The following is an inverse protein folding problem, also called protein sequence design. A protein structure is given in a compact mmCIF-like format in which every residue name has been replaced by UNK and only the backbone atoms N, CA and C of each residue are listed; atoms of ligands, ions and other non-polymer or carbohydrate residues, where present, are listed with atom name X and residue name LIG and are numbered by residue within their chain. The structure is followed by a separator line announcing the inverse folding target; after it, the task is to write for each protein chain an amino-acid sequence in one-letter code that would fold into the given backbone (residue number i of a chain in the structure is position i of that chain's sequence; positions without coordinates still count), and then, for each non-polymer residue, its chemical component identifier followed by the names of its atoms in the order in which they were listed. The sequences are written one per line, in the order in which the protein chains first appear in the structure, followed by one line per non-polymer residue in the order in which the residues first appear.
data_IF_312998115477
#
_entry.id   IF_312998115477
#
_cell.length_a   1.000
_cell.length_b   1.000
_cell.length_c   1.000
_cell.angle_alpha   90.00
_cell.angle_beta   90.00
_cell.angle_gamma   90.00
#
_symmetry.space_group_name_H-M   'P 1'
#
loop_
_entity.id
_entity.type
_entity.pdbx_description
1 polymer ?
#
# COMPACT_ATOMS: atom_id res chain seq x y z
N UNK A 1 51.50 52.05 -2.45
CA UNK A 1 50.78 53.34 -2.91
C UNK A 1 49.65 52.72 -3.44
N UNK A 2 48.80 53.53 -3.10
CA UNK A 2 46.82 53.03 -3.03
C UNK A 2 47.05 52.76 -4.50
N UNK A 3 47.43 53.45 -5.33
CA UNK A 3 46.97 53.30 -6.72
C UNK A 3 47.58 51.50 -7.37
N UNK A 4 48.34 51.53 -6.65
CA UNK A 4 48.95 49.79 -7.28
C UNK A 4 47.81 48.89 -6.78
N UNK A 5 47.70 49.01 -5.68
CA UNK A 5 46.64 48.04 -4.68
C UNK A 5 45.14 47.99 -5.88
N UNK A 6 44.71 49.13 -5.80
CA UNK A 6 43.76 49.47 -6.49
C UNK A 6 43.15 48.96 -8.27
N UNK A 7 44.50 49.24 -8.67
CA UNK A 7 45.01 48.61 -10.29
C UNK A 7 45.36 47.10 -10.39
N UNK A 8 45.78 47.13 -9.15
CA UNK A 8 45.88 45.55 -9.54
C UNK A 8 44.52 44.49 -8.73
N UNK A 9 44.05 45.38 -8.07
CA UNK A 9 42.57 44.44 -8.09
C UNK A 9 41.69 44.60 -9.25
N UNK A 10 41.50 46.01 -9.77
CA UNK A 10 40.79 45.67 -10.64
C UNK A 10 41.23 44.66 -11.98
N UNK A 11 42.31 44.54 -11.88
CA UNK A 11 42.89 43.74 -12.98
C UNK A 11 42.61 42.10 -12.82
N UNK A 12 43.37 41.81 -11.72
CA UNK A 12 42.59 40.47 -11.35
C UNK A 12 41.57 40.16 -10.73
N UNK A 13 40.58 41.07 -10.65
CA UNK A 13 38.82 40.67 -10.78
C UNK A 13 38.12 40.78 -12.11
N UNK A 14 38.25 41.51 -12.44
CA UNK A 14 37.85 42.42 -13.91
C UNK A 14 38.56 41.98 -15.17
N UNK A 15 39.96 42.04 -15.16
CA UNK A 15 40.82 42.60 -16.43
C UNK A 15 40.99 43.40 -16.96
N UNK A 16 40.72 44.45 -16.26
CA UNK A 16 40.68 46.06 -16.58
C UNK A 16 41.88 45.81 -17.45
N UNK A 17 43.03 45.65 -17.23
CA UNK A 17 44.16 46.18 -17.49
C UNK A 17 44.80 45.36 -19.29
N UNK A 18 44.48 46.33 -20.25
CA UNK A 18 45.09 45.92 -21.39
C UNK A 18 46.43 46.53 -21.85
N UNK A 19 47.40 45.76 -22.14
CA UNK A 19 48.79 46.21 -22.66
C UNK A 19 48.42 46.47 -23.86
N UNK A 20 49.90 47.42 -23.96
CA UNK A 20 49.88 47.90 -25.60
C UNK A 20 49.63 46.68 -26.36
N UNK A 21 50.11 47.11 -27.95
CA UNK A 21 49.43 45.97 -28.76
C UNK A 21 50.66 44.82 -28.78
N UNK A 22 52.41 45.15 -28.41
CA UNK A 22 53.37 44.67 -27.98
C UNK A 22 53.15 43.82 -26.62
N UNK A 23 52.35 43.68 -25.98
CA UNK A 23 52.19 42.82 -24.61
C UNK A 23 52.57 44.25 -23.39
N UNK A 24 53.61 45.21 -23.44
CA UNK A 24 54.25 45.95 -23.05
C UNK A 24 53.38 46.74 -21.75
N UNK A 25 54.01 47.04 -20.72
CA UNK A 25 52.62 48.67 -19.93
C UNK A 25 54.10 48.94 -19.75
N UNK A 26 53.43 50.56 -20.05
CA UNK A 26 54.78 51.29 -19.71
C UNK A 26 54.57 52.74 -18.71
N UNK A 27 54.94 52.07 -17.36
CA UNK A 27 54.47 52.87 -16.16
C UNK A 27 54.92 54.03 -15.90
N UNK A 28 55.61 54.55 -16.68
CA UNK A 28 56.52 55.75 -16.11
C UNK A 28 55.92 56.80 -17.83
N UNK A 29 55.54 56.09 -18.24
CA UNK A 29 55.06 57.42 -19.26
C UNK A 29 53.51 57.82 -19.38
N UNK A 30 53.64 59.13 -18.97
CA UNK A 30 51.99 59.94 -19.07
C UNK A 30 51.26 59.25 -19.68
N UNK A 31 50.02 58.54 -19.50
CA UNK A 31 48.58 58.23 -20.38
C UNK A 31 48.18 59.15 -21.33
N UNK A 32 48.03 59.24 -22.67
CA UNK A 32 47.33 59.91 -23.14
C UNK A 32 45.59 60.04 -23.27
N UNK A 33 44.70 60.90 -23.11
CA UNK A 33 43.42 60.98 -22.61
C UNK A 33 42.63 59.58 -23.45
N UNK A 34 43.11 59.51 -24.92
CA UNK A 34 42.58 58.80 -26.00
C UNK A 34 42.58 56.82 -25.19
N UNK A 35 44.23 57.15 -24.24
CA UNK A 35 44.29 55.51 -23.56
C UNK A 35 43.81 55.20 -22.76
N UNK A 36 43.64 56.43 -21.83
CA UNK A 36 42.16 56.52 -20.69
C UNK A 36 40.79 56.22 -20.89
N UNK A 37 40.22 56.71 -21.62
CA UNK A 37 39.25 56.38 -22.46
C UNK A 37 39.00 54.98 -23.07
N UNK A 38 39.68 54.48 -23.51
CA UNK A 38 40.11 53.09 -24.26
C UNK A 38 39.64 52.39 -22.82
N UNK A 39 40.78 52.12 -22.24
CA UNK A 39 41.24 51.37 -20.81
C UNK A 39 39.76 51.46 -20.08
N UNK A 40 38.88 52.25 -20.13
CA UNK A 40 37.83 52.48 -19.80
C UNK A 40 36.67 51.99 -19.91
N UNK A 41 36.81 52.23 -21.17
CA UNK A 41 35.64 51.57 -22.08
C UNK A 41 35.99 49.60 -21.91
N UNK A 42 37.24 49.58 -22.22
CA UNK A 42 37.68 47.75 -22.10
C UNK A 42 36.79 47.57 -20.81
N UNK A 43 37.45 48.29 -19.64
CA UNK A 43 36.89 48.08 -18.34
C UNK A 43 35.50 47.80 -17.71
N UNK A 44 34.76 48.53 -18.56
CA UNK A 44 33.41 48.37 -18.46
C UNK A 44 32.53 47.43 -19.11
N UNK A 45 33.31 47.02 -20.46
CA UNK A 45 32.94 45.74 -21.28
C UNK A 45 32.77 44.36 -20.57
N UNK A 46 34.38 44.50 -19.83
CA UNK A 46 34.27 43.31 -19.29
C UNK A 46 33.49 43.12 -17.90
N UNK A 47 33.46 44.37 -17.05
CA UNK A 47 32.32 44.37 -15.88
C UNK A 47 30.84 43.57 -16.17
N UNK A 48 30.58 44.90 -17.62
CA UNK A 48 29.33 44.11 -17.84
C UNK A 48 29.26 42.76 -18.10
N UNK A 49 30.23 42.16 -19.03
CA UNK A 49 30.16 40.78 -19.30
C UNK A 49 30.21 39.71 -18.32
N UNK A 50 31.20 40.20 -16.99
CA UNK A 50 30.82 39.19 -16.14
C UNK A 50 29.59 39.28 -15.37
N UNK A 51 29.07 40.80 -15.14
CA UNK A 51 28.15 40.01 -14.68
C UNK A 51 26.70 39.51 -15.46
N UNK A 52 26.72 40.14 -17.02
CA UNK A 52 25.50 39.12 -17.41
C UNK A 52 25.59 37.82 -17.23
N UNK A 53 27.17 37.60 -17.21
CA UNK A 53 27.41 35.45 -17.51
C UNK A 53 27.01 35.22 -16.06
N UNK A 54 27.38 36.16 -14.86
CA UNK A 54 26.80 35.33 -13.47
C UNK A 54 25.00 35.57 -13.10
N UNK A 55 24.50 36.35 -13.78
CA UNK A 55 23.28 36.50 -13.92
C UNK A 55 22.40 35.24 -14.69
N UNK A 56 22.92 35.30 -15.92
CA UNK A 56 22.56 33.92 -16.72
C UNK A 56 22.98 32.56 -15.88
N UNK A 57 23.96 32.27 -15.15
CA UNK A 57 24.35 31.58 -14.79
C UNK A 57 23.15 31.10 -13.03
N UNK A 58 22.62 32.14 -12.89
CA UNK A 58 22.30 32.15 -11.47
C UNK A 58 20.57 31.90 -12.20
N UNK A 59 20.50 32.62 -13.17
CA UNK A 59 19.18 32.42 -13.97
C UNK A 59 18.96 30.79 -14.30
N UNK A 60 19.64 29.93 -14.94
CA UNK A 60 19.83 28.88 -15.23
C UNK A 60 19.83 27.74 -14.15
N UNK A 61 20.42 28.29 -13.39
CA UNK A 61 20.36 27.17 -11.75
C UNK A 61 19.23 27.19 -11.64
N UNK A 62 18.58 28.84 -11.44
CA UNK A 62 17.06 28.68 -10.66
C UNK A 62 16.20 27.89 -11.59
N UNK A 63 16.13 28.23 -12.83
CA UNK A 63 15.05 27.09 -13.80
C UNK A 63 15.31 25.68 -13.17
N UNK A 64 16.86 24.95 -13.61
CA UNK A 64 16.99 23.81 -13.13
C UNK A 64 16.01 23.48 -11.81
N UNK A 65 16.53 24.45 -10.40
CA UNK A 65 15.68 23.79 -9.67
C UNK A 65 14.92 24.14 -9.40
N UNK A 66 13.88 25.00 -10.08
CA UNK A 66 12.51 24.74 -10.05
C UNK A 66 12.14 23.82 -11.29
N UNK A 67 12.58 23.38 -12.13
CA UNK A 67 12.42 21.88 -12.84
C UNK A 67 12.35 21.20 -11.76
N UNK A 68 13.37 20.73 -11.30
CA UNK A 68 13.39 19.72 -10.48
C UNK A 68 12.44 19.47 -9.31
N UNK A 69 11.90 20.82 -8.52
CA UNK A 69 10.85 20.90 -7.81
C UNK A 69 9.71 20.49 -8.22
N UNK A 70 9.21 21.12 -9.29
CA UNK A 70 7.63 20.87 -9.97
C UNK A 70 7.75 19.54 -10.30
N UNK A 71 8.55 18.71 -10.58
CA UNK A 71 8.95 17.28 -10.97
C UNK A 71 8.42 16.20 -9.68
N UNK A 72 8.86 17.08 -8.51
CA UNK A 72 8.76 16.35 -6.88
C UNK A 72 7.29 16.61 -6.80
N UNK A 73 6.88 18.03 -6.87
CA UNK A 73 5.57 18.38 -6.35
C UNK A 73 4.26 17.37 -7.49
N UNK A 74 4.57 17.47 -8.48
CA UNK A 74 3.94 16.38 -9.51
C UNK A 74 3.77 15.21 -9.26
N UNK A 75 4.70 14.72 -8.33
CA UNK A 75 4.93 13.34 -8.84
C UNK A 75 3.98 12.78 -7.12
N UNK A 76 4.45 14.06 -6.16
CA UNK A 76 3.65 13.87 -4.54
C UNK A 76 2.73 14.05 -4.92
N UNK A 77 1.93 15.13 -5.77
CA UNK A 77 0.13 15.04 -5.91
C UNK A 77 -0.13 13.83 -6.67
N UNK A 78 0.86 13.44 -7.76
CA UNK A 78 -0.11 12.22 -8.37
C UNK A 78 0.04 10.64 -7.38
N UNK A 79 0.77 10.84 -6.65
CA UNK A 79 0.46 9.91 -5.19
C UNK A 79 -0.47 9.98 -4.00
N UNK A 80 -0.46 11.10 -3.46
CA UNK A 80 -1.66 11.76 -2.90
C UNK A 80 -2.84 11.18 -3.32
N UNK A 81 -3.53 12.16 -4.73
CA UNK A 81 -4.53 11.40 -5.28
C UNK A 81 -5.02 9.94 -5.62
N UNK A 82 -3.61 8.92 -5.95
CA UNK A 82 -3.96 7.61 -5.75
C UNK A 82 -3.84 7.10 -5.13
N UNK A 83 -3.63 7.33 -3.78
CA UNK A 83 -3.41 6.85 -2.52
C UNK A 83 -5.17 6.84 -2.22
N UNK A 84 -5.55 8.36 -1.75
CA UNK A 84 -7.21 8.70 -1.59
C UNK A 84 -7.93 7.66 -3.06
N UNK A 85 -7.89 7.72 -3.78
CA UNK A 85 -8.29 7.06 -5.08
C UNK A 85 -8.62 5.28 -4.65
N UNK A 86 -7.37 4.84 -4.37
CA UNK A 86 -7.30 3.44 -4.12
C UNK A 86 -7.99 3.42 -2.75
N UNK A 87 -8.37 4.23 -1.66
CA UNK A 87 -8.89 3.94 -0.58
C UNK A 87 -10.65 4.27 -0.80
N UNK A 88 -11.20 4.79 -2.06
CA UNK A 88 -12.72 5.03 -2.43
C UNK A 88 -12.59 3.67 -3.55
N UNK A 89 -12.21 3.33 -4.07
CA UNK A 89 -12.58 2.71 -5.07
C UNK A 89 -12.27 1.70 -5.22
N UNK A 90 -10.87 0.94 -4.98
CA UNK A 90 -10.56 -0.46 -4.11
C UNK A 90 -10.87 -1.05 -2.81
N UNK A 91 -11.14 -2.44 -2.85
CA UNK A 91 -10.87 -2.95 -1.81
C UNK A 91 -9.31 -3.30 -1.20
N UNK A 92 -9.35 -2.57 0.05
CA UNK A 92 -7.93 -2.61 0.34
C UNK A 92 -8.43 -3.15 1.77
N UNK A 93 -7.13 -2.96 2.57
CA UNK A 93 -7.17 -3.81 3.86
C UNK A 93 -8.35 -3.62 4.84
N UNK A 94 -8.89 -4.49 5.70
CA UNK A 94 -10.01 -4.52 6.09
C UNK A 94 -10.09 -5.40 7.27
N UNK A 95 -10.78 -4.88 8.67
CA UNK A 95 -11.10 -5.40 9.68
C UNK A 95 -12.60 -5.09 9.53
N UNK A 96 -13.37 -6.38 10.05
CA UNK A 96 -14.84 -6.30 9.95
C UNK A 96 -15.39 -7.61 10.66
N UNK A 97 -16.74 -7.35 10.71
CA UNK A 97 -17.59 -8.57 11.42
C UNK A 97 -18.02 -9.14 10.81
N UNK A 98 -18.66 -10.70 10.36
CA UNK A 98 -19.85 -11.09 10.01
C UNK A 98 -20.50 -12.06 11.11
N UNK A 99 -21.79 -12.44 10.56
CA UNK A 99 -22.79 -13.57 10.86
C UNK A 99 -22.39 -14.73 10.29
N UNK A 100 -21.91 -15.94 11.06
CA UNK A 100 -21.22 -17.16 10.65
C UNK A 100 -22.77 -17.66 10.67
N UNK A 101 -23.23 -19.25 9.70
CA UNK A 101 -23.95 -20.16 10.24
C UNK A 101 -23.31 -21.36 9.40
N UNK A 102 -23.28 -22.42 10.02
CA UNK A 102 -22.73 -24.07 9.16
C UNK A 102 -24.22 -25.02 9.29
N UNK A 103 -24.15 -25.48 8.50
CA UNK A 103 -25.08 -26.83 8.69
C UNK A 103 -24.17 -27.91 8.99
N UNK A 104 -24.25 -28.65 9.96
CA UNK A 104 -23.44 -29.51 10.54
C UNK A 104 -24.44 -31.29 10.30
N UNK A 105 -23.91 -31.86 9.59
CA UNK A 105 -24.69 -33.65 9.68
C UNK A 105 -23.93 -34.13 10.60
N UNK A 106 -24.49 -34.64 11.56
CA UNK A 106 -24.58 -35.81 12.42
C UNK A 106 -24.53 -37.18 12.22
N UNK A 107 -23.74 -37.75 11.79
CA UNK A 107 -24.43 -39.13 11.41
C UNK A 107 -25.01 -40.22 12.98
N UNK A 108 -25.90 -40.86 12.36
CA UNK A 108 -26.91 -41.53 13.63
C UNK A 108 -27.90 -40.67 14.32
N UNK A 109 -28.31 -39.87 13.70
CA UNK A 109 -29.64 -38.99 14.19
C UNK A 109 -30.46 -39.17 13.02
N UNK A 110 -31.52 -39.32 13.37
CA UNK A 110 -32.91 -39.77 12.02
C UNK A 110 -32.90 -38.88 11.10
N UNK A 111 -33.16 -38.89 10.03
CA UNK A 111 -33.48 -38.21 8.71
C UNK A 111 -33.95 -36.61 9.27
N UNK A 112 -34.58 -36.27 9.82
CA UNK A 112 -35.39 -35.01 9.99
C UNK A 112 -34.82 -34.56 11.22
N UNK A 113 -33.36 -34.51 12.03
CA UNK A 113 -33.07 -33.76 13.37
C UNK A 113 -31.30 -34.19 12.72
N UNK A 114 -30.65 -34.87 11.61
CA UNK A 114 -29.70 -34.70 10.99
C UNK A 114 -28.98 -33.12 10.48
N UNK A 115 -28.90 -32.47 10.73
CA UNK A 115 -28.91 -31.13 10.50
C UNK A 115 -28.97 -29.83 11.95
N UNK A 116 -27.88 -29.70 12.51
CA UNK A 116 -27.63 -28.66 13.59
C UNK A 116 -26.99 -27.06 12.72
N UNK A 117 -27.86 -26.52 12.93
CA UNK A 117 -27.45 -25.20 12.34
C UNK A 117 -26.78 -24.25 13.58
N UNK A 118 -25.51 -24.10 13.73
CA UNK A 118 -24.59 -23.36 14.37
C UNK A 118 -24.90 -22.22 13.73
N UNK A 119 -25.05 -21.14 14.88
CA UNK A 119 -24.85 -19.64 14.24
C UNK A 119 -23.94 -18.76 15.15
N UNK A 120 -22.84 -18.28 14.61
CA UNK A 120 -21.81 -17.36 15.13
C UNK A 120 -21.65 -16.02 14.90
N UNK A 121 -20.68 -15.57 15.24
CA UNK A 121 -19.96 -14.24 15.04
C UNK A 121 -18.79 -14.58 15.00
N UNK A 122 -18.11 -13.93 13.69
CA UNK A 122 -17.07 -13.97 12.67
C UNK A 122 -16.13 -12.36 12.73
N UNK A 123 -15.15 -11.86 13.71
CA UNK A 123 -14.01 -11.20 13.10
C UNK A 123 -13.61 -12.03 12.31
N UNK A 124 -13.36 -10.93 11.44
CA UNK A 124 -12.49 -11.50 9.64
C UNK A 124 -11.77 -9.96 9.29
N UNK A 125 -10.44 -10.34 8.88
CA UNK A 125 -9.69 -9.15 8.70
C UNK A 125 -9.12 -9.90 7.32
N UNK A 126 -8.80 -8.96 6.43
CA UNK A 126 -7.76 -8.72 5.20
C UNK A 126 -6.87 -8.07 4.74
N UNK A 127 -5.47 -8.60 4.85
CA UNK A 127 -4.29 -7.98 4.69
C UNK A 127 -3.85 -8.12 3.37
N UNK A 128 -3.69 -7.35 2.67
CA UNK A 128 -3.32 -7.44 1.32
C UNK A 128 -1.57 -7.64 1.52
N UNK A 129 -1.16 -8.47 1.03
CA UNK A 129 0.61 -9.12 1.20
C UNK A 129 1.12 -8.55 0.16
N UNK A 130 0.94 -9.14 -1.51
CA UNK A 130 1.19 -9.28 -2.31
C UNK A 130 0.90 -8.91 -3.76
N UNK A 131 0.97 -8.05 -4.69
CA UNK A 131 0.25 -8.10 -5.70
C UNK A 131 1.22 -8.78 -6.74
N UNK A 132 0.40 -9.86 -7.32
CA UNK A 132 1.25 -10.50 -8.66
C UNK A 132 0.56 -9.91 -10.15
N UNK A 133 1.77 -8.59 -10.72
CA UNK A 133 1.42 -8.50 -11.80
C UNK A 133 0.36 -7.40 -11.36
N UNK A 134 -0.47 -6.87 -12.78
CA UNK A 134 -1.50 -5.58 -12.63
C UNK A 134 -2.70 -6.66 -12.10
N UNK A 135 -3.19 -7.90 -11.68
CA UNK A 135 -4.17 -9.11 -12.13
C UNK A 135 -4.73 -9.27 -11.09
N UNK A 136 -3.79 -9.81 -9.98
CA UNK A 136 -4.08 -10.80 -9.42
C UNK A 136 -3.73 -10.08 -7.41
N UNK A 137 -3.41 -10.29 -6.43
CA UNK A 137 -3.22 -10.08 -4.89
C UNK A 137 -3.51 -11.42 -4.38
N UNK A 138 -2.16 -11.58 -3.24
CA UNK A 138 -1.88 -12.80 -2.38
C UNK A 138 -2.43 -11.57 -1.14
N UNK A 139 -3.16 -12.06 -0.76
CA UNK A 139 -4.08 -11.49 0.37
C UNK A 139 -4.01 -12.69 2.40
N UNK A 140 -3.54 -12.40 3.21
CA UNK A 140 -3.67 -13.01 4.20
C UNK A 140 -5.09 -12.72 4.88
N UNK A 141 -5.83 -13.52 5.47
CA UNK A 141 -7.09 -13.75 6.28
C UNK A 141 -7.60 -14.00 7.53
N UNK A 142 -6.61 -12.98 8.54
CA UNK A 142 -6.80 -13.77 9.87
C UNK A 142 -8.64 -13.49 10.17
N UNK A 143 -8.75 -14.72 11.44
CA UNK A 143 -10.13 -14.49 11.82
C UNK A 143 -10.60 -15.27 13.13
N UNK A 144 -11.53 -14.66 13.74
CA UNK A 144 -11.75 -15.47 14.82
C UNK A 144 -13.04 -15.76 15.09
N UNK A 145 -14.34 -16.60 15.42
CA UNK A 145 -14.91 -17.02 14.89
C UNK A 145 -15.40 -17.72 16.65
N UNK A 146 -16.67 -17.02 17.13
CA UNK A 146 -17.50 -17.27 17.87
C UNK A 146 -18.87 -18.19 17.63
N UNK A 147 -18.97 -19.12 18.07
CA UNK A 147 -19.84 -20.32 17.67
C UNK A 147 -20.85 -20.43 18.86
N UNK A 148 -22.15 -20.31 18.64
CA UNK A 148 -23.03 -21.26 19.94
C UNK A 148 -23.68 -22.21 19.24
N UNK A 149 -23.37 -22.88 19.84
CA UNK A 149 -25.05 -24.19 19.40
C UNK A 149 -25.98 -24.25 20.73
N UNK A 150 -27.36 -24.15 20.08
CA UNK A 150 -28.01 -24.30 20.74
C UNK A 150 -28.08 -26.02 21.22
N UNK A 151 -28.07 -26.52 22.64
CA UNK A 151 -28.49 -27.55 23.16
C UNK A 151 -27.11 -28.51 22.98
N UNK A 152 -26.01 -28.89 22.33
CA UNK A 152 -25.28 -30.24 22.39
C UNK A 152 -24.25 -29.90 22.19
N UNK A 153 -23.27 -28.90 22.20
CA UNK A 153 -21.87 -28.40 22.34
C UNK A 153 -21.41 -27.26 23.00
N UNK A 154 -20.49 -27.32 23.49
CA UNK A 154 -20.26 -26.00 24.94
C UNK A 154 -19.33 -24.92 23.20
N UNK A 155 -20.40 -23.92 23.02
CA UNK A 155 -19.84 -23.05 22.70
C UNK A 155 -18.50 -22.97 22.17
N UNK A 156 -18.18 -22.91 21.24
CA UNK A 156 -16.45 -22.87 20.47
C UNK A 156 -15.94 -21.69 20.21
N UNK A 157 -14.64 -21.20 20.38
CA UNK A 157 -13.88 -19.83 20.18
C UNK A 157 -13.08 -20.66 19.10
N UNK A 158 -13.26 -20.29 17.62
CA UNK A 158 -12.50 -20.78 16.94
C UNK A 158 -11.36 -19.86 16.33
N UNK A 159 -10.01 -19.86 16.44
CA UNK A 159 -9.11 -18.34 15.87
C UNK A 159 -8.74 -19.35 13.98
N UNK A 160 -8.04 -18.77 13.81
CA UNK A 160 -7.22 -18.92 12.46
C UNK A 160 -6.77 -18.08 11.16
N UNK A 161 -6.19 -18.61 9.96
CA UNK A 161 -5.40 -17.92 9.52
C UNK A 161 -5.64 -18.72 7.73
N UNK A 162 -6.22 -17.21 7.11
CA UNK A 162 -6.06 -18.42 5.34
C UNK A 162 -5.05 -17.47 4.59
N UNK A 163 -4.45 -18.48 3.55
CA UNK A 163 -3.67 -17.28 2.41
C UNK A 163 -4.57 -17.36 1.46
N UNK A 164 -4.99 -16.47 0.58
CA UNK A 164 -5.82 -16.02 -0.47
C UNK A 164 -5.32 -15.41 -1.48
N UNK A 165 -5.93 -15.86 -2.81
CA UNK A 165 -5.72 -15.67 -4.50
C UNK A 165 -6.77 -14.55 -4.58
N UNK A 166 -6.49 -13.54 -4.73
CA UNK A 166 -7.84 -12.80 -4.59
C UNK A 166 -7.73 -12.07 -6.36
N UNK A 167 -9.21 -12.62 -7.00
CA UNK A 167 -9.30 -12.43 -8.52
C UNK A 167 -10.07 -11.34 -8.34
N UNK A 168 -9.81 -9.90 -9.34
CA UNK A 168 -10.44 -8.76 -9.64
C UNK A 168 -11.73 -9.36 -10.77
N UNK A 169 -13.01 -8.44 -10.00
CA UNK A 169 -14.52 -9.14 -11.22
C UNK A 169 -14.22 -7.18 -11.85
N UNK A 170 -14.27 -6.64 -11.36
CA UNK A 170 -14.32 -5.07 -11.72
C UNK A 170 -12.53 -4.14 -11.35
N UNK A 171 -12.35 -3.99 -12.61
CA UNK A 171 -11.25 -2.69 -12.52
C UNK A 171 -11.61 -1.51 -13.13
N UNK A 172 -10.88 -0.40 -11.80
CA UNK A 172 -10.60 0.65 -12.43
C UNK A 172 -9.32 1.42 -12.30
N UNK A 173 -9.14 2.13 -13.21
CA UNK A 173 -7.70 2.81 -13.43
C UNK A 173 -7.66 3.81 -12.33
N UNK A 174 -6.71 3.96 -11.77
CA UNK A 174 -5.82 5.01 -10.94
C UNK A 174 -5.48 6.25 -11.98
N UNK A 175 -5.67 7.58 -10.84
CA UNK A 175 -4.67 8.81 -11.47
C UNK A 175 -3.00 8.39 -12.29
N UNK A 176 -1.91 7.36 -11.52
CA UNK A 176 -0.82 6.83 -11.68
C UNK A 176 -1.25 5.70 -12.74
N UNK A 177 -2.53 5.18 -13.26
CA UNK A 177 -2.11 4.38 -14.30
C UNK A 177 -2.13 3.11 -13.79
N UNK A 178 -2.10 2.36 -12.24
CA UNK A 178 -2.54 1.37 -11.73
C UNK A 178 -3.58 1.08 -11.76
N UNK A 179 -4.39 -0.49 -11.83
CA UNK A 179 -5.66 -0.74 -11.72
C UNK A 179 -6.20 -1.51 -10.28
N UNK A 180 -7.30 -1.08 -9.97
CA UNK A 180 -7.82 -1.66 -8.37
C UNK A 180 -9.02 -2.10 -8.95
N UNK A 181 -9.24 -3.26 -8.22
CA UNK A 181 -10.66 -3.70 -7.70
C UNK A 181 -11.85 -3.23 -6.93
N UNK A 182 -12.49 -3.24 -7.61
CA UNK A 182 -13.82 -2.53 -6.43
C UNK A 182 -14.56 -4.03 -5.72
N UNK A 183 -14.34 -5.08 -6.34
CA UNK A 183 -14.95 -5.99 -5.93
C UNK A 183 -14.19 -7.17 -6.71
N UNK A 184 -13.70 -8.50 -5.67
CA UNK A 184 -12.84 -9.47 -5.97
C UNK A 184 -13.88 -11.09 -5.45
N UNK A 185 -13.27 -11.65 -6.58
CA UNK A 185 -13.64 -13.30 -6.02
C UNK A 185 -11.69 -13.37 -5.30
N UNK A 186 -12.59 -14.10 -3.99
CA UNK A 186 -11.02 -15.10 -3.57
C UNK A 186 -11.16 -16.48 -3.66
N UNK A 187 -10.20 -17.26 -3.43
CA UNK A 187 -9.68 -18.56 -2.84
C UNK A 187 -8.53 -18.92 -2.07
N UNK A 188 -8.54 -20.14 -1.39
CA UNK A 188 -7.40 -19.84 -0.83
C UNK A 188 -7.60 -21.20 0.41
N UNK A 189 -6.26 -21.64 1.14
CA UNK A 189 -6.33 -22.28 2.09
C UNK A 189 -5.40 -21.87 3.19
N UNK A 190 -5.92 -22.47 4.57
CA UNK A 190 -5.18 -22.20 5.78
C UNK A 190 -5.38 -23.20 6.64
N UNK A 191 -5.15 -22.74 8.06
CA UNK A 191 -6.12 -23.80 9.34
C UNK A 191 -6.57 -22.82 10.73
N UNK A 192 -7.31 -23.57 10.69
CA UNK A 192 -7.79 -23.12 12.04
C UNK A 192 -7.85 -24.09 13.09
N UNK A 193 -7.46 -23.30 14.26
CA UNK A 193 -7.30 -23.69 16.11
C UNK A 193 -8.54 -23.48 16.83
N UNK A 194 -8.84 -24.37 17.51
CA UNK A 194 -9.99 -24.26 18.55
C UNK A 194 -10.33 -24.91 19.41
N UNK A 195 -10.71 -25.43 20.66
CA UNK A 195 -11.16 -26.20 21.61
C UNK A 195 -9.78 -26.67 21.51
N UNK A 196 -9.94 -28.29 21.16
CA UNK A 196 -8.98 -29.64 20.99
C UNK A 196 -8.74 -29.66 20.14
N UNK A 197 -9.03 -28.86 18.91
CA UNK A 197 -9.05 -29.48 17.33
C UNK A 197 -8.27 -28.58 16.49
N UNK A 198 -7.80 -28.96 15.45
CA UNK A 198 -6.99 -28.31 14.57
C UNK A 198 -7.62 -28.70 13.18
N UNK A 199 -7.67 -27.43 12.20
CA UNK A 199 -8.41 -28.30 11.27
C UNK A 199 -7.69 -27.03 9.79
N UNK A 200 -7.18 -28.17 8.50
CA UNK A 200 -7.29 -27.55 7.24
C UNK A 200 -8.40 -26.39 6.50
N UNK A 201 -8.13 -25.26 6.25
CA UNK A 201 -9.32 -25.00 5.78
C UNK A 201 -9.37 -24.50 4.66
N UNK A 202 -10.33 -24.98 3.18
CA UNK A 202 -10.25 -24.01 1.73
C UNK A 202 -11.13 -23.09 2.41
N UNK A 203 -10.83 -21.98 1.33
CA UNK A 203 -12.06 -20.77 1.38
C UNK A 203 -12.63 -20.56 0.14
N UNK A 204 -13.43 -20.14 0.05
CA UNK A 204 -13.91 -19.54 -1.45
C UNK A 204 -14.93 -18.34 -1.00
N UNK A 205 -14.55 -17.28 -1.26
CA UNK A 205 -15.40 -15.96 -1.56
C UNK A 205 -15.87 -14.69 -2.34
N UNK A 206 -16.73 -13.82 -2.29
CA UNK A 206 -16.36 -12.39 -2.89
C UNK A 206 -16.59 -11.85 -1.66
N UNK A 207 -15.84 -10.19 -2.08
CA UNK A 207 -16.04 -9.24 -1.81
C UNK A 207 -16.49 -7.75 -2.40
N UNK A 208 -16.85 -6.33 -1.68
CA UNK A 208 -17.45 -5.86 -3.02
C UNK A 208 -17.18 -4.37 -2.51
N UNK A 209 -16.48 -3.62 -2.35
CA UNK A 209 -16.05 -2.45 -1.87
C UNK A 209 -17.63 -1.37 -2.43
N UNK A 210 -18.37 -1.09 -0.78
CA UNK A 210 -19.84 -0.53 -1.48
C UNK A 210 -19.29 1.42 -0.93
N UNK A 211 -18.60 1.92 -0.13
CA UNK A 211 -18.53 3.07 -0.04
C UNK A 211 -16.78 3.41 0.29
N UNK A 212 -16.41 4.36 0.67
CA UNK A 212 -15.13 5.14 0.49
C UNK A 212 -14.43 4.37 1.47
N UNK A 213 -15.03 3.72 2.79
CA UNK A 213 -14.66 2.85 3.99
C UNK A 213 -15.14 1.74 4.03
N UNK A 214 -16.22 1.27 3.27
CA UNK A 214 -17.23 -0.07 3.91
C UNK A 214 -16.99 -1.00 2.61
N UNK A 215 -16.90 -2.20 3.13
CA UNK A 215 -16.73 -3.19 2.39
C UNK A 215 -17.39 -4.44 2.64
N UNK A 216 -18.82 -5.35 1.79
CA UNK A 216 -19.09 -6.34 2.27
C UNK A 216 -18.54 -7.63 1.81
N UNK A 217 -18.70 -8.70 2.44
CA UNK A 217 -17.97 -9.84 2.00
C UNK A 217 -18.67 -11.11 2.49
N UNK A 218 -18.68 -12.10 1.82
CA UNK A 218 -19.08 -13.38 2.15
C UNK A 218 -18.36 -14.35 1.25
N UNK A 219 -17.80 -15.18 2.58
CA UNK A 219 -17.33 -16.63 2.07
C UNK A 219 -18.29 -17.72 2.71
N UNK A 220 -17.46 -19.35 1.97
CA UNK A 220 -17.53 -20.25 2.44
C UNK A 220 -16.20 -21.30 3.15
N UNK A 221 -15.77 -21.45 4.15
CA UNK A 221 -14.92 -22.35 4.94
C UNK A 221 -15.44 -23.37 4.81
N UNK A 222 -14.38 -24.13 4.37
CA UNK A 222 -14.64 -25.79 3.90
C UNK A 222 -13.60 -26.24 4.58
N UNK A 223 -13.44 -27.01 5.98
CA UNK A 223 -12.35 -28.20 6.79
C UNK A 223 -12.29 -29.30 6.00
N UNK A 224 -11.09 -29.65 5.77
CA UNK A 224 -10.66 -30.67 5.77
C UNK A 224 -9.60 -31.16 6.48
N UNK A 225 -8.82 -31.88 6.16
CA UNK A 225 -7.37 -32.55 7.45
C UNK A 225 -7.77 -32.05 8.73
N UNK A 226 -8.98 -32.98 9.14
CA UNK A 226 -9.12 -32.60 10.80
C UNK A 226 -8.34 -33.03 11.62
N UNK A 227 -7.31 -32.92 12.79
CA UNK A 227 -6.57 -33.48 13.61
C UNK A 227 -7.06 -32.99 14.75
N UNK A 228 -7.42 -34.74 15.43
CA UNK A 228 -8.13 -34.08 17.14
C UNK A 228 -9.50 -34.60 16.97
N UNK A 229 -10.26 -35.02 16.01
CA UNK A 229 -11.41 -35.82 16.17
C UNK A 229 -11.72 -36.91 17.04
N UNK A 230 -10.60 -37.63 17.45
CA UNK A 230 -10.34 -38.88 18.36
C UNK A 230 -11.41 -38.28 19.87
N UNK A 231 -11.26 -37.12 20.12
CA UNK A 231 -11.48 -36.73 21.52
C UNK A 231 -12.69 -36.31 21.60
N UNK A 232 -13.88 -36.04 20.46
CA UNK A 232 -15.34 -35.90 20.61
C UNK A 232 -15.99 -37.00 21.60
N UNK A 233 -15.72 -36.59 23.20
CA UNK A 233 -16.31 -37.19 23.88
C UNK A 233 -18.01 -37.70 23.49
N UNK A 234 -18.39 -39.03 23.82
CA UNK A 234 -19.90 -39.51 24.34
C UNK A 234 -20.49 -38.34 25.34
N UNK A 235 -21.27 -37.42 24.79
CA UNK A 235 -22.37 -36.59 25.50
C UNK A 235 -23.69 -37.65 26.01
N UNK A 236 -23.99 -38.03 27.01
CA UNK A 236 -25.05 -38.21 27.39
C UNK A 236 -25.91 -37.40 27.57
N UNK A 237 -27.09 -37.54 26.45
CA UNK A 237 -28.08 -36.68 26.91
C UNK A 237 -29.18 -37.21 27.11
N UNK A 238 -29.75 -37.51 28.39
CA UNK A 238 -30.97 -38.42 28.99
C UNK A 238 -30.82 -40.03 29.16
N UNK A 239 -31.15 -40.38 28.48
CA UNK A 239 -30.71 -41.83 28.49
C UNK A 239 -30.05 -42.45 27.36
N UNK A 240 -29.97 -41.50 26.25
CA UNK A 240 -29.10 -41.72 24.96
C UNK A 240 -27.66 -41.51 24.99
N UNK A 241 -26.58 -42.10 24.37
CA UNK A 241 -25.53 -41.96 24.40
C UNK A 241 -25.15 -41.48 23.14
N UNK A 242 -24.78 -40.31 22.84
CA UNK A 242 -24.46 -40.50 21.27
C UNK A 242 -23.23 -40.23 21.13
N UNK A 243 -22.16 -41.22 20.26
CA UNK A 243 -21.17 -41.65 19.98
C UNK A 243 -21.11 -40.61 18.78
N UNK A 244 -20.25 -39.45 19.08
CA UNK A 244 -19.75 -38.66 17.58
C UNK A 244 -18.64 -39.71 17.10
N UNK A 245 -18.91 -40.40 16.27
CA UNK A 245 -17.57 -41.26 15.55
C UNK A 245 -17.21 -40.30 14.92
N UNK A 246 -16.30 -40.66 14.18
CA UNK A 246 -15.09 -40.65 13.00
C UNK A 246 -15.87 -40.53 11.51
N UNK A 247 -16.94 -40.12 11.44
CA UNK A 247 -17.48 -39.36 10.24
C UNK A 247 -17.31 -38.20 9.86
N UNK A 248 -16.30 -38.13 8.93
CA UNK A 248 -16.18 -37.07 8.12
C UNK A 248 -17.26 -35.82 7.54
N UNK A 249 -17.78 -35.46 8.48
CA UNK A 249 -18.65 -34.16 8.39
C UNK A 249 -18.11 -33.17 8.05
N UNK A 250 -17.97 -33.03 6.88
CA UNK A 250 -17.37 -31.68 6.62
C UNK A 250 -18.61 -30.68 6.64
N UNK A 251 -18.19 -29.72 8.10
CA UNK A 251 -19.22 -28.50 8.04
C UNK A 251 -18.70 -27.40 7.36
N UNK A 252 -19.55 -26.82 6.17
CA UNK A 252 -19.38 -25.65 5.47
C UNK A 252 -19.95 -24.56 6.37
N UNK A 253 -19.02 -24.05 6.66
CA UNK A 253 -19.05 -22.45 7.47
C UNK A 253 -19.42 -21.42 6.49
N UNK A 254 -20.69 -20.91 6.29
CA UNK A 254 -20.67 -19.54 5.68
C UNK A 254 -20.74 -18.65 6.56
N UNK A 255 -20.41 -17.62 5.66
CA UNK A 255 -20.07 -16.20 6.68
C UNK A 255 -20.33 -14.83 5.65
N UNK A 256 -21.31 -13.57 6.24
CA UNK A 256 -21.92 -12.74 5.59
C UNK A 256 -21.20 -11.48 6.62
N UNK A 257 -20.58 -10.55 5.87
CA UNK A 257 -20.11 -9.41 6.87
C UNK A 257 -19.80 -8.37 6.37
N UNK A 258 -19.53 -7.01 7.03
CA UNK A 258 -19.42 -5.78 6.87
C UNK A 258 -17.92 -5.67 7.34
N UNK A 259 -17.27 -5.04 6.17
CA UNK A 259 -15.86 -4.82 7.04
C UNK A 259 -15.43 -2.96 6.65
N UNK A 260 -14.86 -2.65 7.46
CA UNK A 260 -14.47 -0.84 7.33
C UNK A 260 -12.44 -1.12 7.06
N UNK A 261 -12.42 -0.47 5.89
CA UNK A 261 -11.63 -0.55 5.44
C UNK A 261 -10.81 1.02 6.18
N UNK A 262 -9.14 0.34 6.47
CA UNK A 262 -8.15 1.11 6.96
C UNK A 262 -6.84 1.06 6.12
#
# INVERSE_FOLDING_TARGET
DWAYSAIQNLNTRYGCLVGYPNGTLKPAADATRSEVFALTNHCLDNITQFYTQADAQLAASLRAQIGATNKRVTKLEVAAVTATQRRQLGVGNYGGIAFAGNAANYPGVTPLSNRVYESGVTLQGRLRAVELGNQYAVSARPYVTFTSTPNYVSGGVFGGGLATLDIPLSRRTLADGTKVSAANLYVGAGGQVGGNQSAGVGVVGAEVSVAKNVVLFADAKIPFAETGAETFGSTRVGRATYNYGSGQGYNVTGTVGVGIKF
#
